data_IF_022666809234
#
_entry.id   IF_022666809234
#
_cell.length_a   1.000
_cell.length_b   1.000
_cell.length_c   1.000
_cell.angle_alpha   90.00
_cell.angle_beta   90.00
_cell.angle_gamma   90.00
#
_symmetry.space_group_name_H-M   'P 1'
#
loop_
_entity.id
_entity.type
_entity.pdbx_description
1 polymer ?
#
# COMPACT_ATOMS: atom_id res chain seq x y z
N UNK A 1 18.51 -4.57 27.28
CA UNK A 1 18.96 -4.77 25.94
C UNK A 1 18.16 -6.00 24.94
N UNK A 2 17.86 -5.58 24.26
CA UNK A 2 16.77 -6.38 23.85
C UNK A 2 17.04 -7.98 23.51
N UNK A 3 16.30 -8.49 24.18
CA UNK A 3 16.58 -10.48 23.68
C UNK A 3 17.11 -10.78 22.61
N UNK A 4 18.09 -11.63 22.15
CA UNK A 4 18.61 -11.12 20.72
C UNK A 4 17.11 -12.38 20.11
N UNK A 5 17.04 -11.71 18.86
CA UNK A 5 15.69 -12.82 18.51
C UNK A 5 16.09 -13.99 17.73
N UNK A 6 15.37 -14.86 17.74
CA UNK A 6 15.55 -15.97 16.88
C UNK A 6 15.30 -16.05 15.51
N UNK A 7 16.19 -16.84 14.47
CA UNK A 7 16.03 -16.63 12.97
C UNK A 7 14.32 -16.82 12.58
N UNK A 8 13.94 -17.77 13.10
CA UNK A 8 12.37 -17.72 13.31
C UNK A 8 12.06 -16.40 13.95
N UNK A 9 11.81 -15.40 14.18
CA UNK A 9 11.46 -14.55 14.58
C UNK A 9 11.70 -13.38 13.80
N UNK A 10 12.82 -13.17 13.06
CA UNK A 10 13.19 -12.29 12.46
C UNK A 10 12.84 -12.64 11.04
N UNK A 11 12.87 -14.02 10.66
CA UNK A 11 11.49 -14.18 9.13
C UNK A 11 10.28 -13.98 9.36
N UNK A 12 9.46 -14.67 10.93
CA UNK A 12 8.19 -13.52 10.72
C UNK A 12 7.56 -12.45 10.89
N UNK A 13 8.58 -11.46 11.64
CA UNK A 13 8.83 -10.16 11.46
C UNK A 13 8.33 -9.56 9.98
N UNK A 14 9.30 -9.84 9.32
CA UNK A 14 9.18 -9.75 7.56
C UNK A 14 7.98 -10.45 7.00
N UNK A 15 7.69 -11.43 6.88
CA UNK A 15 6.86 -12.19 6.90
C UNK A 15 5.56 -11.01 7.10
N UNK A 16 5.17 -11.25 8.14
CA UNK A 16 4.51 -10.06 8.74
C UNK A 16 3.95 -8.11 8.42
N UNK A 17 5.53 -7.54 8.08
CA UNK A 17 5.48 -6.43 7.34
C UNK A 17 5.17 -6.43 5.67
N UNK A 18 5.19 -7.79 5.10
CA UNK A 18 4.89 -8.07 4.10
C UNK A 18 3.30 -8.31 3.75
N UNK A 19 2.71 -9.10 4.49
CA UNK A 19 1.23 -9.19 5.06
C UNK A 19 0.34 -7.66 5.32
N UNK A 20 1.00 -6.95 5.57
CA UNK A 20 0.60 -5.79 5.89
C UNK A 20 0.59 -4.35 4.71
N UNK A 21 2.10 -4.75 3.72
CA UNK A 21 2.32 -4.38 2.44
C UNK A 21 1.03 -4.92 1.90
N UNK A 22 0.74 -5.81 1.70
CA UNK A 22 -0.69 -6.66 0.56
C UNK A 22 -1.51 -6.26 1.07
N UNK A 23 -2.25 -6.13 2.10
CA UNK A 23 -3.24 -5.60 2.14
C UNK A 23 -3.64 -3.87 1.93
N UNK A 24 -2.54 -2.84 2.16
CA UNK A 24 -2.83 -1.95 1.01
C UNK A 24 -2.44 -1.98 -0.20
N UNK A 25 -1.85 -3.00 -1.00
CA UNK A 25 -2.69 -3.13 -2.05
C UNK A 25 -3.33 -3.68 -3.07
N UNK A 26 -4.24 -4.51 -2.14
CA UNK A 26 -5.63 -4.80 -2.27
C UNK A 26 -6.40 -3.76 -1.72
N UNK A 27 -6.35 -2.79 -0.87
CA UNK A 27 -7.45 -1.53 -0.78
C UNK A 27 -7.08 -0.58 -1.84
N UNK A 28 -5.72 -0.34 -2.53
CA UNK A 28 -5.55 -0.05 -3.59
C UNK A 28 -5.81 -0.21 -4.72
N UNK A 29 -6.44 -1.78 -4.82
CA UNK A 29 -6.69 -2.42 -5.97
C UNK A 29 -8.13 -1.95 -5.99
N UNK A 30 -8.88 -1.91 -4.94
CA UNK A 30 -10.19 -1.95 -4.91
C UNK A 30 -10.40 -0.60 -5.13
N UNK A 31 -10.03 0.57 -4.29
CA UNK A 31 -10.08 1.99 -4.68
C UNK A 31 -9.73 2.01 -6.54
N UNK A 32 -8.82 1.78 -6.97
CA UNK A 32 -8.99 1.89 -8.19
C UNK A 32 -10.47 1.29 -9.13
N UNK A 33 -10.43 0.17 -8.94
CA UNK A 33 -11.56 -0.33 -9.59
C UNK A 33 -13.40 0.89 -9.06
N UNK A 34 -13.50 1.26 -8.00
CA UNK A 34 -14.23 2.18 -7.55
C UNK A 34 -14.10 3.30 -8.24
N UNK A 35 -13.05 3.73 -9.19
CA UNK A 35 -12.83 5.06 -9.26
C UNK A 35 -12.95 4.82 -10.99
N UNK A 36 -12.86 3.51 -11.40
CA UNK A 36 -13.34 3.00 -12.82
C UNK A 36 -14.45 3.40 -13.05
N UNK A 37 -15.61 2.46 -12.16
CA UNK A 37 -16.72 2.38 -11.87
C UNK A 37 -17.61 3.52 -12.06
N UNK A 38 -16.66 4.50 -11.30
CA UNK A 38 -17.42 6.02 -11.09
C UNK A 38 -17.60 6.88 -12.45
N UNK A 39 -16.15 6.69 -13.37
CA UNK A 39 -15.68 7.27 -14.26
C UNK A 39 -17.15 7.08 -15.59
N UNK A 40 -17.48 5.65 -15.24
CA UNK A 40 -18.59 4.98 -15.74
C UNK A 40 -19.86 5.51 -15.66
N UNK A 41 -20.18 5.40 -14.74
CA UNK A 41 -21.26 6.31 -13.73
C UNK A 41 -21.52 7.89 -14.26
N UNK A 42 -20.12 8.29 -14.49
CA UNK A 42 -20.32 10.14 -14.89
C UNK A 42 -20.47 10.04 -16.48
N UNK A 43 -19.83 8.93 -17.11
CA UNK A 43 -20.52 8.84 -18.92
C UNK A 43 -21.85 8.81 -18.65
N UNK A 44 -22.25 8.35 -18.61
CA UNK A 44 -23.95 7.74 -18.21
C UNK A 44 -24.65 8.90 -17.97
N UNK A 45 -24.53 9.74 -16.97
CA UNK A 45 -25.03 11.05 -16.57
C UNK A 45 -25.03 12.03 -17.51
N UNK A 46 -23.58 12.17 -18.06
CA UNK A 46 -23.46 13.62 -18.93
C UNK A 46 -23.68 12.97 -20.22
N UNK A 47 -24.29 11.55 -20.44
CA UNK A 47 -24.96 11.29 -21.49
C UNK A 47 -26.53 11.72 -21.95
N UNK A 48 -27.50 11.52 -20.41
CA UNK A 48 -28.46 11.45 -20.36
C UNK A 48 -29.29 13.02 -19.28
N UNK A 49 -28.05 13.16 -19.03
CA UNK A 49 -28.63 14.84 -18.72
C UNK A 49 -27.43 16.06 -18.90
N UNK A 50 -28.55 17.11 -19.40
CA UNK A 50 -27.93 18.20 -19.93
C UNK A 50 -27.65 19.38 -19.45
N UNK A 51 -27.16 20.60 -19.57
CA UNK A 51 -27.08 21.55 -18.98
C UNK A 51 -26.05 21.76 -17.92
N UNK A 52 -26.25 23.60 -17.82
CA UNK A 52 -25.24 23.38 -17.20
C UNK A 52 -24.78 23.17 -15.44
N UNK A 53 -25.80 22.77 -14.77
CA UNK A 53 -26.34 21.89 -13.61
C UNK A 53 -25.22 20.30 -13.68
N UNK A 54 -25.36 19.91 -14.93
CA UNK A 54 -25.12 18.11 -14.99
C UNK A 54 -23.09 18.48 -15.55
N UNK A 55 -23.03 19.39 -16.24
CA UNK A 55 -21.51 20.28 -16.17
C UNK A 55 -20.71 20.25 -14.88
N UNK A 56 -21.74 21.18 -13.66
CA UNK A 56 -20.79 21.09 -12.42
C UNK A 56 -20.89 19.43 -11.87
N UNK A 57 -21.90 19.02 -11.85
CA UNK A 57 -21.85 17.43 -11.27
C UNK A 57 -20.43 17.05 -12.22
N UNK A 58 -20.33 17.21 -13.55
CA UNK A 58 -19.79 16.50 -13.95
C UNK A 58 -18.50 16.48 -13.29
N UNK A 59 -17.83 17.62 -13.09
CA UNK A 59 -16.90 17.98 -12.53
C UNK A 59 -16.72 18.12 -11.17
N UNK A 60 -17.34 17.50 -10.16
CA UNK A 60 -17.57 17.18 -9.24
C UNK A 60 -16.79 15.56 -9.04
N UNK A 61 -17.69 15.30 -10.33
CA UNK A 61 -17.27 13.84 -10.52
C UNK A 61 -15.87 13.46 -10.80
N UNK A 62 -15.10 14.25 -11.81
CA UNK A 62 -13.33 14.48 -12.13
C UNK A 62 -12.48 14.21 -11.08
N UNK A 63 -13.47 15.01 -10.06
CA UNK A 63 -12.41 15.77 -8.59
C UNK A 63 -12.33 14.26 -8.07
N UNK A 64 -13.53 13.66 -7.67
CA UNK A 64 -13.71 12.19 -6.91
C UNK A 64 -12.77 11.44 -7.35
N UNK A 65 -12.64 10.85 -8.85
CA UNK A 65 -12.08 10.78 -9.55
C UNK A 65 -10.45 10.24 -9.32
N UNK A 66 -10.28 11.65 -9.33
CA UNK A 66 -8.40 12.12 -9.61
C UNK A 66 -8.43 11.46 -7.94
N UNK A 67 -9.21 12.13 -6.76
CA UNK A 67 -8.63 12.03 -5.34
C UNK A 67 -8.72 10.50 -4.72
N UNK A 68 -9.69 9.37 -5.69
CA UNK A 68 -9.65 7.57 -5.71
C UNK A 68 -8.26 7.56 -6.17
N UNK A 69 -7.84 7.91 -7.10
CA UNK A 69 -6.76 7.45 -7.91
C UNK A 69 -5.08 7.88 -7.31
N UNK A 70 -5.45 9.47 -7.11
CA UNK A 70 -4.56 9.58 -6.03
C UNK A 70 -3.96 8.68 -4.74
N UNK A 71 -5.24 8.43 -4.03
CA UNK A 71 -5.11 7.52 -2.93
C UNK A 71 -4.58 6.24 -2.81
N UNK A 72 -5.11 5.72 -4.40
CA UNK A 72 -5.11 4.45 -4.35
C UNK A 72 -3.50 4.17 -4.44
N UNK A 73 -2.70 5.81 -5.50
CA UNK A 73 -1.17 5.50 -5.49
C UNK A 73 -0.67 5.44 -4.46
N UNK A 74 -0.77 6.59 -3.39
CA UNK A 74 -0.29 6.92 -1.69
C UNK A 74 -0.37 5.47 -1.10
N UNK A 75 -0.98 4.79 -1.48
CA UNK A 75 -1.84 2.91 -0.45
C UNK A 75 -0.30 2.59 -1.19
N UNK A 76 -0.21 2.57 -2.32
CA UNK A 76 0.62 1.40 -3.26
C UNK A 76 2.32 2.13 -2.23
N UNK A 77 2.15 3.23 -2.67
CA UNK A 77 3.57 4.44 -2.35
C UNK A 77 4.17 3.58 -0.54
N UNK A 78 3.17 3.54 -0.02
CA UNK A 78 3.36 2.93 1.79
C UNK A 78 3.68 1.76 1.92
N UNK A 79 3.08 0.58 0.80
CA UNK A 79 3.30 -0.70 1.00
C UNK A 79 4.73 -1.06 0.63
N UNK A 80 5.47 -0.35 -0.78
CA UNK A 80 6.82 -0.26 -1.18
C UNK A 80 7.65 0.39 -0.31
N UNK A 81 7.07 1.52 0.66
CA UNK A 81 8.22 1.48 1.51
C UNK A 81 8.40 0.57 3.01
N UNK A 82 7.14 0.14 3.53
CA UNK A 82 7.02 -1.35 4.54
C UNK A 82 7.58 -2.06 3.80
N UNK A 83 7.57 -2.88 2.28
CA UNK A 83 8.77 -3.70 2.02
C UNK A 83 10.01 -3.09 2.29
N UNK A 84 10.33 -2.41 1.74
CA UNK A 84 11.57 -1.71 1.75
C UNK A 84 12.27 -1.76 3.50
N UNK A 85 11.49 -1.58 3.84
CA UNK A 85 12.26 -0.93 5.47
C UNK A 85 11.97 -2.62 6.10
N UNK A 86 11.31 -3.58 5.81
CA UNK A 86 11.32 -4.91 6.52
C UNK A 86 11.96 -5.55 5.74
N UNK A 87 12.63 -5.29 4.99
CA UNK A 87 13.88 -5.87 4.22
C UNK A 87 15.00 -5.29 4.95
N UNK A 88 15.14 -3.81 4.57
CA UNK A 88 16.55 -3.74 5.45
C UNK A 88 16.36 -3.93 6.88
N UNK A 89 15.55 -4.24 7.85
CA UNK A 89 15.73 -4.02 9.10
C UNK A 89 15.91 -5.85 9.36
N UNK A 90 15.60 -6.75 8.41
CA UNK A 90 15.48 -8.07 8.15
C UNK A 90 16.97 -8.45 7.83
N UNK A 91 17.79 -7.56 6.92
CA UNK A 91 18.87 -7.91 6.63
C UNK A 91 19.88 -7.73 7.57
N UNK A 92 19.51 -6.71 8.47
CA UNK A 92 20.58 -6.22 9.87
C UNK A 92 20.54 -6.87 11.02
N UNK A 93 19.15 -7.28 11.14
CA UNK A 93 19.03 -8.56 12.47
C UNK A 93 19.29 -9.74 12.21
N UNK A 94 19.81 -10.34 10.85
CA UNK A 94 20.11 -11.66 10.77
C UNK A 94 21.62 -11.52 10.52
N UNK A 95 22.49 -9.95 10.04
CA UNK A 95 23.99 -10.03 9.97
C UNK A 95 24.50 -9.79 11.45
N UNK A 96 23.68 -9.08 12.42
CA UNK A 96 23.64 -8.64 13.85
C UNK A 96 23.82 -10.12 14.95
N UNK A 97 22.64 -11.17 13.92
CA UNK A 97 22.76 -12.72 14.53
C UNK A 97 23.81 -13.53 14.25
N UNK A 98 24.11 -13.40 12.84
CA UNK A 98 25.33 -14.18 12.38
C UNK A 98 26.47 -13.89 12.78
N UNK A 99 27.12 -12.20 13.65
CA UNK A 99 28.02 -12.04 14.21
C UNK A 99 27.92 -12.29 16.08
N UNK A 100 26.49 -12.47 16.35
CA UNK A 100 26.37 -13.03 18.00
C UNK A 100 26.81 -14.49 17.70
N UNK A 101 26.32 -15.54 17.08
CA UNK A 101 26.71 -16.88 16.46
C UNK A 101 28.17 -17.02 16.71
N UNK A 102 28.94 -15.83 15.99
CA UNK A 102 30.63 -16.34 15.55
C UNK A 102 30.97 -16.11 16.88
N UNK A 103 30.63 -15.47 17.91
CA UNK A 103 31.12 -14.48 19.11
C UNK A 103 30.83 -15.87 20.16
N UNK A 104 29.78 -16.25 20.20
CA UNK A 104 29.45 -16.90 21.19
C UNK A 104 30.01 -18.80 20.93
N UNK A 105 30.95 -18.55 19.23
CA UNK A 105 31.47 -20.22 19.24
C UNK A 105 32.98 -19.95 19.58
N UNK A 106 33.50 -18.67 19.74
CA UNK A 106 34.83 -18.66 19.82
C UNK A 106 35.08 -18.36 21.42
#
# INVERSE_FOLDING_TARGET
MAGEKSRIQIWYDLAKANDQANKLDEAAKAIKRESERFEGCRSEVTRAWEGDNAARFAGKMDVVTSDLKTLAKQLEATADVIRKNARNIYDAEMEAKRLADIRNHS
#
